data_IF_988198597625
#
_entry.id   IF_988198597625
#
_cell.length_a   1.000
_cell.length_b   1.000
_cell.length_c   1.000
_cell.angle_alpha   90.00
_cell.angle_beta   90.00
_cell.angle_gamma   90.00
#
_symmetry.space_group_name_H-M   'P 1'
#
loop_
_entity.id
_entity.type
_entity.pdbx_description
1 polymer ?
#
# COMPACT_ATOMS: atom_id res chain seq x y z
N UNK A 1 1.03 42.07 23.07
CA UNK A 1 1.90 41.97 22.57
C UNK A 1 2.16 40.32 22.45
N UNK A 2 1.60 39.72 21.08
CA UNK A 2 1.35 38.39 21.16
C UNK A 2 2.14 37.73 20.16
N UNK A 3 3.45 36.70 20.82
CA UNK A 3 4.39 36.02 20.18
C UNK A 3 4.04 35.10 18.79
N UNK A 4 4.53 35.63 17.89
CA UNK A 4 4.65 34.57 16.85
C UNK A 4 5.66 33.23 16.73
N UNK A 5 5.00 32.42 17.47
CA UNK A 5 5.83 31.17 17.63
C UNK A 5 5.69 29.92 16.72
N UNK A 6 6.72 30.78 15.13
CA UNK A 6 6.82 29.54 14.05
C UNK A 6 7.15 28.42 14.56
N UNK A 7 6.25 27.80 14.78
CA UNK A 7 7.57 26.51 14.77
C UNK A 7 8.08 25.64 13.70
N UNK A 8 9.31 26.09 13.39
CA UNK A 8 10.32 26.19 12.57
C UNK A 8 10.38 24.04 12.28
N UNK A 9 9.69 23.14 11.70
CA UNK A 9 10.29 22.07 11.63
C UNK A 9 11.67 21.85 11.08
N UNK A 10 12.68 22.06 11.77
CA UNK A 10 14.25 21.75 11.42
C UNK A 10 14.04 20.23 11.53
N UNK A 11 14.59 19.46 10.17
CA UNK A 11 15.62 18.51 9.96
C UNK A 11 16.52 18.17 10.62
N UNK A 12 17.05 17.54 11.96
CA UNK A 12 18.20 17.23 12.91
C UNK A 12 18.76 16.05 12.38
N UNK A 13 18.58 15.22 11.42
CA UNK A 13 19.03 13.84 11.46
C UNK A 13 18.06 13.28 10.21
N UNK A 14 18.96 12.56 9.55
CA UNK A 14 17.81 11.44 8.16
C UNK A 14 18.90 10.28 7.96
N UNK A 15 18.17 9.29 7.81
CA UNK A 15 19.02 8.07 7.52
C UNK A 15 18.23 7.04 6.32
N UNK A 16 19.50 7.12 5.15
CA UNK A 16 19.03 6.59 3.98
C UNK A 16 19.75 5.76 3.83
N UNK A 17 19.15 4.70 3.64
CA UNK A 17 20.03 2.89 3.29
C UNK A 17 20.94 2.43 4.31
N UNK A 18 20.35 2.73 5.74
CA UNK A 18 21.55 2.13 6.98
C UNK A 18 22.26 3.60 7.48
N UNK A 19 22.79 4.20 6.71
CA UNK A 19 23.72 5.65 7.45
C UNK A 19 23.15 6.63 7.80
N UNK A 20 22.83 7.08 8.75
CA UNK A 20 22.69 8.30 9.09
C UNK A 20 23.28 9.62 8.96
N UNK A 21 22.83 10.55 8.70
CA UNK A 21 23.45 11.97 8.38
C UNK A 21 23.00 12.80 9.61
N UNK A 22 23.65 13.49 10.00
CA UNK A 22 23.54 14.55 10.91
C UNK A 22 24.24 15.99 10.83
N UNK A 23 24.84 16.05 9.82
CA UNK A 23 25.86 16.94 9.34
C UNK A 23 24.66 17.83 8.39
N UNK A 24 24.77 19.28 8.19
CA UNK A 24 23.82 19.98 7.53
C UNK A 24 23.93 19.80 5.69
N UNK A 25 25.22 19.70 5.44
CA UNK A 25 25.57 19.68 3.83
C UNK A 25 25.27 18.42 3.37
N UNK A 26 25.63 17.10 4.61
CA UNK A 26 25.07 16.10 4.27
C UNK A 26 23.77 15.34 3.80
N UNK A 27 22.79 16.31 4.86
CA UNK A 27 21.10 16.16 5.38
C UNK A 27 20.78 16.68 3.66
N UNK A 28 21.45 18.12 3.40
CA UNK A 28 20.71 18.75 1.93
C UNK A 28 21.18 17.71 0.93
N UNK A 29 22.25 16.90 0.98
CA UNK A 29 22.99 15.90 0.09
C UNK A 29 21.82 14.85 0.28
N UNK A 30 21.49 14.38 1.39
CA UNK A 30 20.40 13.14 1.78
C UNK A 30 19.13 13.83 1.18
N UNK A 31 18.77 14.22 1.23
CA UNK A 31 17.26 15.29 0.84
C UNK A 31 17.01 15.18 -0.30
N UNK A 32 18.08 15.71 -1.20
CA UNK A 32 18.31 15.98 -2.67
C UNK A 32 17.94 14.33 -3.46
N UNK A 33 18.89 13.48 -2.45
CA UNK A 33 18.72 11.97 -2.97
C UNK A 33 17.54 11.34 -2.70
N UNK A 34 16.66 11.66 -1.84
CA UNK A 34 15.37 11.16 -1.59
C UNK A 34 14.09 11.66 -2.53
N UNK A 35 14.34 12.98 -2.81
CA UNK A 35 13.82 13.51 -3.42
C UNK A 35 13.54 13.37 -5.08
N UNK A 36 14.84 13.09 -5.48
CA UNK A 36 15.32 12.20 -6.99
C UNK A 36 14.80 10.68 -7.08
N UNK A 37 14.90 10.27 -5.65
CA UNK A 37 13.73 8.93 -6.10
C UNK A 37 12.66 8.81 -5.84
N UNK A 38 12.15 9.94 -5.22
CA UNK A 38 10.41 9.76 -5.47
C UNK A 38 10.14 11.14 -6.72
N UNK A 39 11.18 11.21 -7.72
CA UNK A 39 10.85 12.02 -8.90
C UNK A 39 10.82 11.08 -9.53
N UNK A 40 9.42 10.38 -10.29
CA UNK A 40 9.15 9.31 -10.86
C UNK A 40 9.89 10.09 -11.66
N UNK A 41 10.56 9.61 -13.04
CA UNK A 41 11.08 10.06 -14.36
C UNK A 41 9.60 9.97 -14.98
N UNK A 42 9.45 11.08 -15.63
CA UNK A 42 8.67 11.25 -16.60
C UNK A 42 8.77 10.50 -17.92
N UNK A 43 9.36 9.13 -17.95
CA UNK A 43 8.81 8.12 -18.82
C UNK A 43 7.37 8.28 -18.68
N UNK A 44 6.40 8.65 -19.63
CA UNK A 44 5.31 9.03 -20.00
C UNK A 44 5.01 7.25 -19.50
N UNK A 45 3.95 7.03 -18.51
CA UNK A 45 3.54 6.21 -18.13
C UNK A 45 2.28 5.24 -19.72
N UNK A 46 3.40 3.80 -19.73
CA UNK A 46 2.59 3.20 -21.13
C UNK A 46 1.57 3.63 -21.50
N UNK A 47 0.99 3.72 -22.79
CA UNK A 47 -0.38 3.65 -22.90
C UNK A 47 -1.13 2.46 -22.75
N UNK A 48 -1.83 2.43 -21.44
CA UNK A 48 -2.69 1.26 -21.51
C UNK A 48 -4.01 1.43 -21.64
N UNK A 49 -4.03 2.23 -22.70
CA UNK A 49 -4.92 2.10 -24.18
C UNK A 49 -5.08 1.31 -25.10
N UNK A 50 -3.71 0.67 -25.09
CA UNK A 50 -3.41 -1.04 -25.77
C UNK A 50 -4.64 -1.47 -25.83
N UNK A 51 -5.02 -2.40 -26.73
CA UNK A 51 -6.23 -3.41 -26.68
C UNK A 51 -5.91 -4.33 -26.07
N UNK A 52 -5.16 -4.68 -25.09
CA UNK A 52 -4.79 -5.56 -24.53
C UNK A 52 -5.10 -5.50 -23.35
N UNK A 53 -5.56 -4.18 -22.50
CA UNK A 53 -5.91 -3.98 -21.40
C UNK A 53 -7.52 -3.28 -21.34
N UNK A 54 -8.13 -3.50 -22.49
CA UNK A 54 -9.05 -2.80 -22.74
C UNK A 54 -10.48 -3.87 -22.02
N UNK A 55 -10.18 -5.07 -21.34
CA UNK A 55 -11.15 -5.48 -20.40
C UNK A 55 -10.87 -6.85 -20.42
N UNK A 56 -11.31 -7.33 -19.19
CA UNK A 56 -10.88 -8.97 -18.83
C UNK A 56 -11.43 -9.48 -19.94
N UNK A 57 -11.21 -10.92 -20.05
CA UNK A 57 -11.30 -11.67 -21.29
C UNK A 57 -12.38 -12.59 -20.31
N UNK A 58 -13.56 -12.83 -22.01
CA UNK A 58 -14.91 -13.12 -21.54
C UNK A 58 -15.20 -14.46 -20.21
N UNK A 59 -14.23 -15.03 -20.47
CA UNK A 59 -14.84 -16.16 -19.18
C UNK A 59 -14.03 -15.78 -18.28
N UNK A 60 -12.63 -14.99 -17.95
CA UNK A 60 -13.06 -14.22 -16.48
C UNK A 60 -13.82 -13.60 -16.21
N UNK A 61 -14.61 -12.52 -17.17
CA UNK A 61 -15.88 -12.07 -17.01
C UNK A 61 -16.79 -12.81 -15.97
N UNK A 62 -17.47 -13.85 -16.75
CA UNK A 62 -17.89 -14.80 -15.78
C UNK A 62 -17.32 -15.59 -14.86
N UNK A 63 -16.41 -15.58 -14.64
CA UNK A 63 -16.01 -15.77 -13.53
C UNK A 63 -16.12 -15.30 -12.33
N UNK A 64 -15.76 -13.92 -12.53
CA UNK A 64 -15.74 -12.66 -11.78
C UNK A 64 -16.85 -12.74 -11.36
N UNK A 65 -18.40 -12.81 -12.42
CA UNK A 65 -19.72 -12.79 -12.30
C UNK A 65 -20.33 -13.84 -11.00
N UNK A 66 -19.53 -15.07 -10.71
CA UNK A 66 -19.82 -16.19 -10.20
C UNK A 66 -19.73 -15.80 -9.00
N UNK A 67 -20.33 -16.85 -7.65
CA UNK A 67 -20.33 -16.62 -6.32
C UNK A 67 -18.78 -17.04 -6.08
N UNK A 68 -17.89 -16.94 -5.35
CA UNK A 68 -16.41 -17.91 -4.63
C UNK A 68 -17.41 -19.07 -4.18
N UNK A 69 -16.22 -20.44 -4.68
CA UNK A 69 -16.34 -21.64 -3.52
C UNK A 69 -15.58 -20.84 -2.53
N UNK A 70 -16.44 -22.05 -1.96
CA UNK A 70 -16.00 -21.79 0.01
C UNK A 70 -14.20 -22.41 -0.12
N UNK A 71 -13.80 -23.57 -0.43
CA UNK A 71 -12.65 -23.50 -0.88
C UNK A 71 -11.89 -22.68 -1.67
N UNK A 72 -12.02 -22.10 -2.42
CA UNK A 72 -11.65 -20.73 -3.55
C UNK A 72 -11.11 -19.52 -2.11
N UNK A 73 -12.57 -19.28 -1.40
CA UNK A 73 -11.86 -18.12 -0.06
C UNK A 73 -11.60 -19.02 0.81
N UNK A 74 -11.53 -19.98 1.30
CA UNK A 74 -10.56 -20.66 1.79
C UNK A 74 -9.19 -20.22 1.79
N UNK A 75 -8.92 -20.84 0.38
CA UNK A 75 -7.13 -20.77 -0.07
C UNK A 75 -6.84 -19.28 0.26
N UNK A 76 -7.48 -18.04 -0.50
CA UNK A 76 -7.58 -16.78 -0.45
C UNK A 76 -6.86 -16.10 0.95
N UNK A 77 -7.92 -16.73 2.15
CA UNK A 77 -7.42 -16.23 3.65
C UNK A 77 -6.65 -16.42 3.97
N UNK A 78 -6.20 -17.98 3.73
CA UNK A 78 -4.96 -18.71 4.03
C UNK A 78 -3.47 -18.03 3.52
N UNK A 79 -3.75 -18.11 2.21
CA UNK A 79 -1.83 -17.33 1.21
C UNK A 79 -2.11 -15.97 1.64
N UNK A 80 -3.45 -15.19 2.42
CA UNK A 80 -3.21 -13.61 3.12
C UNK A 80 -2.39 -13.67 4.43
N UNK A 81 -1.38 -12.98 4.00
CA UNK A 81 -0.14 -13.22 5.18
C UNK A 81 -0.33 -12.15 6.37
N UNK A 82 -0.51 -12.66 7.65
CA UNK A 82 -0.95 -12.03 8.92
C UNK A 82 -0.18 -11.00 9.03
N UNK A 83 0.90 -10.48 8.51
CA UNK A 83 2.07 -9.58 9.04
C UNK A 83 1.33 -8.24 8.02
N UNK A 84 0.32 -7.85 8.19
CA UNK A 84 -0.40 -6.83 7.42
C UNK A 84 -1.14 -5.57 8.24
N UNK A 85 -0.89 -4.37 7.83
CA UNK A 85 -0.63 -3.29 8.62
C UNK A 85 -2.54 -3.66 8.93
N UNK A 86 -3.03 -3.22 9.94
CA UNK A 86 -4.71 -2.92 10.69
C UNK A 86 -5.44 -2.32 9.38
N UNK A 87 -6.40 -2.34 9.06
CA UNK A 87 -7.39 -1.88 8.09
C UNK A 87 -7.96 -0.64 9.22
N UNK A 88 -8.35 0.19 8.13
CA UNK A 88 -9.04 1.84 8.79
C UNK A 88 -10.32 1.52 9.94
N UNK A 89 -10.67 0.14 9.80
CA UNK A 89 -11.58 -0.10 10.56
C UNK A 89 -10.73 -0.57 12.22
N UNK A 90 -9.36 -0.62 11.92
CA UNK A 90 -8.66 -1.10 13.37
C UNK A 90 -8.93 -2.40 13.48
N UNK A 91 -9.09 -3.37 12.59
CA UNK A 91 -9.01 -4.59 13.18
C UNK A 91 -7.84 -5.32 12.33
N UNK A 92 -7.38 -6.67 12.52
CA UNK A 92 -6.34 -7.15 11.80
C UNK A 92 -6.87 -8.85 10.87
N UNK A 93 -6.07 -8.95 9.83
CA UNK A 93 -6.55 -9.91 8.86
C UNK A 93 -6.74 -11.57 9.84
N UNK A 94 -6.33 -11.34 10.95
CA UNK A 94 -6.58 -12.53 11.73
C UNK A 94 -7.67 -12.63 12.63
N UNK A 95 -8.38 -11.83 12.57
CA UNK A 95 -9.95 -11.36 12.98
C UNK A 95 -10.76 -11.52 12.08
N UNK A 96 -10.46 -11.38 11.00
CA UNK A 96 -11.06 -11.35 9.54
C UNK A 96 -11.20 -13.14 9.57
N UNK A 97 -10.35 -13.72 9.65
CA UNK A 97 -10.36 -14.86 9.33
C UNK A 97 -10.89 -15.55 10.37
N UNK A 98 -10.61 -15.38 11.85
CA UNK A 98 -11.69 -15.98 12.67
C UNK A 98 -13.43 -15.62 12.74
N UNK A 99 -13.64 -14.40 12.20
CA UNK A 99 -14.80 -13.94 11.93
C UNK A 99 -15.42 -14.88 10.65
N UNK A 100 -14.95 -15.15 10.07
CA UNK A 100 -15.16 -15.63 8.59
C UNK A 100 -16.20 -17.27 8.81
N UNK A 101 -15.52 -17.77 10.16
CA UNK A 101 -16.26 -18.91 10.65
C UNK A 101 -18.15 -18.42 10.63
N UNK A 102 -18.63 -17.61 11.04
CA UNK A 102 -19.37 -17.17 11.48
C UNK A 102 -20.44 -16.43 10.22
N UNK A 103 -19.81 -15.19 9.29
CA UNK A 103 -19.66 -14.45 8.59
C UNK A 103 -20.30 -15.46 7.33
N UNK A 104 -19.09 -16.37 6.72
CA UNK A 104 -19.30 -16.80 5.70
C UNK A 104 -20.21 -17.41 5.49
N UNK A 105 -21.30 -18.27 6.42
CA UNK A 105 -22.13 -19.31 6.37
C UNK A 105 -23.53 -18.18 5.98
N UNK A 106 -23.68 -17.23 6.31
CA UNK A 106 -24.39 -16.14 5.34
C UNK A 106 -24.21 -15.09 3.86
N UNK A 107 -23.08 -15.58 3.68
CA UNK A 107 -22.95 -14.93 2.37
C UNK A 107 -22.18 -15.54 1.24
N UNK A 108 -22.42 -16.79 1.94
CA UNK A 108 -21.99 -18.16 0.75
C UNK A 108 -23.65 -18.59 0.78
#
# INVERSE_FOLDING_TARGET
MANACWDSNLINSLKVNGIRMEDEEELKGGIATIKSMFEYSQAKRPDLATDLFKGIEALDKDLIKGLFLEDEVLSALSDLDSDKALGLDGFSLVFGNFCWAMVGRKVM
#
